data_IF_026067564119
#
_entry.id   IF_026067564119
#
_cell.length_a   1.000
_cell.length_b   1.000
_cell.length_c   1.000
_cell.angle_alpha   90.00
_cell.angle_beta   90.00
_cell.angle_gamma   90.00
#
_symmetry.space_group_name_H-M   'P 1'
#
loop_
_entity.id
_entity.type
_entity.pdbx_description
1 polymer ?
#
# COMPACT_ATOMS: atom_id res chain seq x y z
N UNK A 1 0.98 54.18 63.29
CA UNK A 1 0.86 53.63 62.01
C UNK A 1 1.38 53.01 61.65
N UNK A 2 1.00 51.40 61.68
CA UNK A 2 1.96 50.00 61.47
C UNK A 2 2.17 49.79 59.82
N UNK A 3 3.49 49.41 59.24
CA UNK A 3 3.43 48.92 57.98
C UNK A 3 2.83 47.94 57.46
N UNK A 4 2.18 46.98 58.43
CA UNK A 4 1.99 45.75 58.04
C UNK A 4 1.45 45.17 56.95
N UNK A 5 0.56 45.97 56.43
CA UNK A 5 -0.90 45.81 55.71
C UNK A 5 -0.67 45.83 53.81
N UNK A 6 0.63 45.78 54.03
CA UNK A 6 1.11 45.96 52.11
C UNK A 6 2.06 44.70 51.70
N UNK A 7 1.99 44.01 52.52
CA UNK A 7 2.86 42.72 51.76
C UNK A 7 2.04 42.09 51.47
N UNK A 8 0.75 41.54 52.07
CA UNK A 8 -0.03 39.89 52.03
C UNK A 8 -0.84 40.04 50.45
N UNK A 9 -0.54 41.00 49.77
CA UNK A 9 -1.71 40.29 47.65
C UNK A 9 -0.07 39.99 47.00
N UNK A 10 0.84 40.08 47.11
CA UNK A 10 1.67 39.54 46.36
C UNK A 10 2.87 38.12 46.31
N UNK A 11 1.84 37.49 47.43
CA UNK A 11 2.51 36.00 47.00
C UNK A 11 1.38 35.11 47.32
N UNK A 12 0.45 35.18 46.47
CA UNK A 12 -0.30 34.31 45.48
C UNK A 12 -0.77 33.88 44.56
N UNK A 13 0.34 34.59 43.69
CA UNK A 13 0.62 33.51 42.51
C UNK A 13 1.73 32.62 42.80
N UNK A 14 1.20 31.22 43.62
CA UNK A 14 1.90 29.91 43.25
C UNK A 14 2.20 30.16 41.71
N UNK A 15 3.03 30.33 41.58
CA UNK A 15 3.81 29.44 40.52
C UNK A 15 3.19 27.65 40.19
N UNK A 16 2.30 27.32 40.64
CA UNK A 16 2.03 26.19 40.12
C UNK A 16 2.99 25.80 38.99
N UNK A 17 3.83 24.73 39.34
CA UNK A 17 4.84 24.53 38.73
C UNK A 17 3.98 23.54 37.89
N UNK A 18 3.25 24.09 36.90
CA UNK A 18 2.18 23.20 36.41
C UNK A 18 3.46 21.99 35.85
N UNK A 19 3.26 20.48 36.12
CA UNK A 19 3.25 19.33 35.88
C UNK A 19 3.06 19.40 33.85
N UNK A 20 4.57 19.51 33.62
CA UNK A 20 4.52 19.20 32.56
C UNK A 20 3.65 17.41 32.07
N UNK A 21 2.48 17.74 31.06
CA UNK A 21 1.87 16.58 30.47
C UNK A 21 2.41 14.87 30.10
N UNK A 22 2.27 14.31 30.80
CA UNK A 22 3.52 13.12 30.20
C UNK A 22 3.94 12.89 28.85
N UNK A 23 1.95 13.26 28.33
CA UNK A 23 1.89 12.72 26.75
C UNK A 23 2.97 13.59 26.17
N UNK A 24 2.93 14.98 26.37
CA UNK A 24 3.78 15.63 25.80
C UNK A 24 5.68 15.06 25.00
N UNK A 25 5.85 14.61 26.50
CA UNK A 25 7.61 13.83 26.35
C UNK A 25 7.53 12.94 25.20
N UNK A 26 6.42 12.17 25.75
CA UNK A 26 5.79 10.66 24.34
C UNK A 26 5.83 11.80 22.98
N UNK A 27 5.13 12.29 22.72
CA UNK A 27 5.05 13.28 21.39
C UNK A 27 6.10 13.68 20.65
N UNK A 28 7.05 14.55 21.55
CA UNK A 28 8.45 15.14 21.67
C UNK A 28 9.42 14.10 20.91
N UNK A 29 9.36 13.44 21.82
CA UNK A 29 10.71 12.30 21.57
C UNK A 29 10.28 11.26 19.91
N UNK A 30 8.58 11.58 19.57
CA UNK A 30 8.44 10.91 18.48
C UNK A 30 8.86 11.99 16.89
N UNK A 31 8.58 13.18 18.08
CA UNK A 31 9.03 14.11 16.96
C UNK A 31 10.46 14.14 16.33
N UNK A 32 11.47 14.20 17.47
CA UNK A 32 12.89 14.05 17.50
C UNK A 32 12.69 12.94 16.09
N UNK A 33 12.56 11.68 17.07
CA UNK A 33 12.75 10.28 16.40
C UNK A 33 11.96 10.45 14.38
N UNK A 34 11.34 11.03 14.13
CA UNK A 34 10.95 11.20 12.98
C UNK A 34 11.23 12.30 11.85
N UNK A 35 12.00 13.45 12.56
CA UNK A 35 13.17 14.32 12.62
C UNK A 35 14.08 13.70 11.98
N UNK A 36 14.90 12.84 12.91
CA UNK A 36 16.04 12.09 12.59
C UNK A 36 15.89 11.16 11.51
N UNK A 37 15.17 10.36 11.49
CA UNK A 37 14.43 9.85 9.94
C UNK A 37 14.29 10.42 8.70
N UNK A 38 13.51 11.37 9.20
CA UNK A 38 13.66 12.16 7.46
C UNK A 38 14.37 12.87 7.10
N UNK A 39 15.71 13.42 8.15
CA UNK A 39 17.01 13.71 7.30
C UNK A 39 17.64 12.91 6.74
N UNK A 40 17.68 11.30 7.35
CA UNK A 40 18.56 9.97 7.23
C UNK A 40 17.75 9.80 5.80
N UNK A 41 16.18 9.32 5.75
CA UNK A 41 15.97 9.09 4.14
C UNK A 41 15.90 10.29 3.05
N UNK A 42 15.50 11.37 3.03
CA UNK A 42 16.31 12.32 2.60
C UNK A 42 17.97 12.29 1.45
N UNK A 43 18.68 12.00 2.59
CA UNK A 43 19.84 11.84 2.23
C UNK A 43 20.61 10.63 1.57
N UNK A 44 19.70 9.19 1.91
CA UNK A 44 20.10 8.15 1.68
C UNK A 44 18.84 8.34 0.23
N UNK A 45 18.01 9.07 -0.20
CA UNK A 45 17.08 8.93 -0.97
C UNK A 45 17.93 9.72 -2.62
N UNK A 46 18.38 11.01 -1.65
CA UNK A 46 19.34 12.08 -2.88
C UNK A 46 20.55 11.04 -3.42
N UNK A 47 21.28 10.32 -2.32
CA UNK A 47 22.18 9.39 -2.71
C UNK A 47 21.99 8.18 -3.36
N UNK A 48 21.09 7.60 -3.53
CA UNK A 48 20.11 6.63 -4.76
C UNK A 48 19.70 7.15 -5.69
N UNK A 49 19.27 8.39 -5.88
CA UNK A 49 18.92 9.33 -7.07
C UNK A 49 20.52 9.19 -8.13
N UNK A 50 21.35 10.10 -7.03
CA UNK A 50 22.77 10.26 -7.91
C UNK A 50 23.30 8.87 -8.20
N UNK A 51 23.52 7.92 -7.56
CA UNK A 51 23.81 6.62 -7.99
C UNK A 51 23.20 6.26 -9.32
N UNK A 52 21.84 6.49 -9.53
CA UNK A 52 21.04 6.35 -10.64
C UNK A 52 21.45 6.87 -11.69
N UNK A 53 21.51 8.36 -11.53
CA UNK A 53 21.65 9.45 -12.48
C UNK A 53 23.37 8.81 -13.26
N UNK A 54 24.12 8.52 -12.24
CA UNK A 54 25.33 8.16 -12.82
C UNK A 54 25.83 7.10 -13.43
N UNK A 55 25.00 5.84 -13.01
CA UNK A 55 25.54 4.59 -13.80
C UNK A 55 24.29 5.13 -15.18
N UNK A 56 23.50 5.68 -15.39
CA UNK A 56 22.56 5.81 -16.49
C UNK A 56 23.73 6.69 -17.33
N UNK A 57 24.55 7.57 -16.96
CA UNK A 57 25.44 8.40 -17.91
C UNK A 57 26.09 7.12 -18.37
N UNK A 58 26.78 6.62 -17.65
CA UNK A 58 28.07 5.64 -17.71
C UNK A 58 27.42 4.28 -18.62
N UNK A 59 26.05 4.07 -18.48
CA UNK A 59 25.54 2.87 -19.61
C UNK A 59 25.46 3.58 -20.64
N UNK A 60 24.89 5.53 -20.96
CA UNK A 60 24.67 5.64 -22.04
C UNK A 60 25.91 5.97 -23.02
N UNK A 61 26.88 6.21 -22.22
CA UNK A 61 28.07 6.83 -22.61
C UNK A 61 28.90 5.08 -23.66
N UNK A 62 28.79 4.33 -22.58
CA UNK A 62 29.30 2.66 -23.52
C UNK A 62 28.29 2.05 -24.07
N UNK A 63 27.15 2.33 -24.37
CA UNK A 63 26.31 1.83 -25.14
C UNK A 63 26.33 2.79 -26.15
N UNK A 64 26.71 4.04 -26.15
CA UNK A 64 26.58 5.17 -27.93
C UNK A 64 28.42 4.50 -28.44
N UNK A 65 29.66 4.21 -27.38
CA UNK A 65 30.22 3.62 -27.64
C UNK A 65 30.55 2.33 -28.85
N UNK A 66 28.99 1.60 -28.56
CA UNK A 66 29.11 0.27 -29.08
C UNK A 66 28.12 1.18 -30.33
N UNK A 67 27.05 1.45 -30.34
CA UNK A 67 26.35 1.97 -31.26
C UNK A 67 27.55 2.66 -32.53
N UNK A 68 28.40 3.58 -32.08
CA UNK A 68 29.54 3.70 -32.97
C UNK A 68 30.19 3.07 -34.07
N UNK A 69 30.51 1.77 -33.25
CA UNK A 69 31.50 0.79 -34.00
C UNK A 69 30.24 -0.18 -34.64
N UNK A 70 29.57 -0.83 -34.10
CA UNK A 70 28.61 -1.74 -34.65
C UNK A 70 26.74 -1.29 -34.85
N UNK A 71 26.65 -0.21 -35.39
CA UNK A 71 25.54 0.35 -35.09
C UNK A 71 24.22 -0.13 -36.15
N UNK A 72 24.80 -0.55 -37.33
CA UNK A 72 23.97 -1.35 -38.36
C UNK A 72 23.82 -2.66 -38.05
N UNK A 73 24.62 -3.40 -37.75
CA UNK A 73 24.45 -4.65 -37.08
C UNK A 73 23.27 -4.55 -35.78
N UNK A 74 23.17 -3.75 -34.96
CA UNK A 74 22.76 -3.34 -33.83
C UNK A 74 20.97 -3.52 -34.77
N UNK A 75 21.11 -1.85 -35.01
CA UNK A 75 19.78 -1.87 -36.30
C UNK A 75 18.96 -3.46 -37.07
N UNK A 76 19.41 -3.97 -37.70
CA UNK A 76 19.48 -5.05 -38.33
C UNK A 76 18.96 -6.08 -37.34
N UNK A 77 19.60 -6.87 -36.31
CA UNK A 77 19.13 -7.60 -35.11
C UNK A 77 18.26 -7.37 -34.29
N UNK A 78 17.74 -6.04 -34.42
CA UNK A 78 16.70 -5.67 -33.46
C UNK A 78 15.26 -6.12 -33.44
N UNK A 79 14.64 -7.29 -34.64
CA UNK A 79 13.96 -8.07 -34.76
C UNK A 79 13.79 -9.15 -33.73
N UNK A 80 15.40 -9.73 -33.67
CA UNK A 80 15.26 -10.93 -33.10
C UNK A 80 15.13 -10.43 -31.66
N UNK A 81 15.77 -10.13 -31.52
CA UNK A 81 15.71 -9.29 -29.80
C UNK A 81 14.55 -9.40 -29.18
N UNK A 82 13.51 -8.58 -30.04
CA UNK A 82 12.28 -8.81 -29.43
C UNK A 82 11.74 -9.52 -29.76
N UNK A 83 11.93 -10.16 -30.80
CA UNK A 83 11.12 -12.01 -31.19
C UNK A 83 11.56 -12.56 -29.93
N UNK A 84 12.71 -12.78 -29.54
CA UNK A 84 13.44 -13.05 -28.14
C UNK A 84 12.84 -12.64 -26.89
N UNK A 85 12.46 -11.51 -26.63
CA UNK A 85 11.68 -10.96 -25.44
C UNK A 85 10.75 -11.44 -25.62
N UNK A 86 9.94 -11.40 -26.66
CA UNK A 86 8.43 -11.81 -26.45
C UNK A 86 8.10 -13.22 -26.30
N UNK A 87 8.91 -14.32 -26.99
CA UNK A 87 9.29 -15.32 -26.69
C UNK A 87 9.40 -15.88 -25.25
N UNK A 88 10.22 -15.31 -24.41
CA UNK A 88 10.60 -15.55 -23.16
C UNK A 88 9.35 -14.83 -22.25
N UNK A 89 8.83 -13.63 -22.83
CA UNK A 89 7.00 -13.68 -21.76
C UNK A 89 6.54 -14.64 -22.26
N UNK A 90 6.15 -15.24 -23.64
CA UNK A 90 5.11 -16.36 -23.51
C UNK A 90 5.45 -18.15 -22.66
N UNK A 91 6.42 -17.85 -22.90
CA UNK A 91 7.42 -19.14 -21.77
C UNK A 91 6.97 -18.93 -20.44
N UNK A 92 7.00 -18.01 -20.13
CA UNK A 92 6.53 -17.75 -18.47
C UNK A 92 5.35 -17.38 -18.33
N UNK A 93 4.65 -17.20 -19.26
CA UNK A 93 2.78 -17.66 -19.21
C UNK A 93 2.32 -18.82 -19.39
N UNK A 94 3.19 -19.32 -20.29
CA UNK A 94 3.05 -20.92 -20.77
C UNK A 94 3.02 -21.77 -19.18
N UNK A 95 4.22 -21.87 -18.55
CA UNK A 95 4.53 -22.15 -17.44
C UNK A 95 3.70 -22.02 -16.35
N UNK A 96 3.53 -20.41 -15.80
CA UNK A 96 2.23 -20.07 -14.50
C UNK A 96 0.81 -20.97 -15.17
N UNK A 97 0.64 -20.96 -16.41
CA UNK A 97 -0.75 -21.76 -16.85
C UNK A 97 -0.57 -23.05 -16.37
N UNK A 98 0.50 -23.45 -16.65
CA UNK A 98 0.37 -25.22 -16.59
C UNK A 98 0.22 -25.65 -15.47
N UNK A 99 0.70 -24.74 -14.21
CA UNK A 99 1.21 -24.87 -12.52
C UNK A 99 -0.29 -24.74 -12.40
N UNK A 100 -1.08 -23.59 -12.86
CA UNK A 100 -2.60 -23.51 -12.61
C UNK A 100 -3.66 -24.55 -12.91
N UNK A 101 -3.11 -25.12 -14.26
CA UNK A 101 -4.23 -26.33 -14.63
C UNK A 101 -3.58 -27.63 -13.60
N UNK A 102 -2.40 -27.71 -13.45
CA UNK A 102 -1.67 -28.85 -12.14
C UNK A 102 -2.60 -28.50 -11.19
N UNK A 103 -2.36 -27.23 -10.35
CA UNK A 103 -3.19 -27.21 -9.31
C UNK A 103 -4.72 -27.65 -9.59
N UNK A 104 -5.18 -26.96 -10.34
CA UNK A 104 -6.80 -27.21 -10.67
C UNK A 104 -7.39 -28.21 -10.57
N UNK A 105 -6.07 -29.14 -11.64
CA UNK A 105 -6.23 -30.90 -11.90
C UNK A 105 -6.55 -31.31 -9.78
N UNK A 106 -5.61 -31.21 -9.60
CA UNK A 106 -5.40 -31.41 -7.61
C UNK A 106 -6.36 -31.62 -7.10
N UNK A 107 -7.05 -30.08 -7.25
CA UNK A 107 -8.11 -29.59 -6.69
C UNK A 107 -9.63 -30.25 -7.12
N UNK A 108 -9.58 -30.69 -7.86
CA UNK A 108 -10.93 -31.87 -8.85
C UNK A 108 -10.81 -33.09 -8.10
N UNK A 109 -9.20 -33.44 -8.17
CA UNK A 109 -8.94 -35.08 -7.44
C UNK A 109 -9.14 -35.11 -6.10
N UNK A 110 -8.85 -34.18 -5.14
CA UNK A 110 -9.21 -33.73 -4.02
C UNK A 110 -10.54 -34.04 -3.37
N UNK A 111 -11.22 -33.14 -4.37
CA UNK A 111 -12.90 -33.24 -4.09
C UNK A 111 -13.73 -34.41 -4.59
N UNK A 112 -13.07 -34.96 -6.03
CA UNK A 112 -13.71 -36.25 -6.32
C UNK A 112 -13.71 -37.41 -4.95
N UNK A 113 -12.05 -37.08 -4.41
CA UNK A 113 -12.06 -38.18 -3.36
C UNK A 113 -12.50 -37.86 -2.09
N UNK A 114 -13.27 -36.73 -1.63
CA UNK A 114 -13.75 -36.66 -0.59
C UNK A 114 -15.38 -37.03 -1.05
N UNK A 115 -16.08 -36.95 -1.90
CA UNK A 115 -17.14 -37.07 -2.57
C UNK A 115 -17.14 -39.34 -1.90
N UNK A 116 -15.94 -39.53 -3.13
CA UNK A 116 -15.74 -41.14 -2.46
C UNK A 116 -15.80 -41.94 -1.33
N UNK A 117 -14.96 -40.73 -0.26
CA UNK A 117 -14.97 -41.49 0.80
C UNK A 117 -16.51 -40.87 1.75
N UNK A 118 -16.88 -40.00 1.23
CA UNK A 118 -17.94 -40.04 1.87
C UNK A 118 -19.16 -41.18 1.06
N UNK A 119 -19.15 -41.78 0.52
CA UNK A 119 -19.80 -42.84 -0.46
C UNK A 119 -19.70 -43.97 0.28
N UNK A 120 -18.36 -44.36 0.45
CA UNK A 120 -18.27 -45.62 1.22
C UNK A 120 -18.40 -45.63 2.40
N UNK A 121 -18.15 -44.69 3.36
CA UNK A 121 -18.94 -44.05 4.63
C UNK A 121 -20.31 -44.48 4.82
N UNK A 122 -21.32 -44.04 3.64
CA UNK A 122 -22.47 -44.19 3.49
C UNK A 122 -23.23 -45.20 3.30
N UNK A 123 -22.18 -46.12 2.73
CA UNK A 123 -22.61 -47.67 2.83
C UNK A 123 -22.14 -48.74 3.64
N UNK A 124 -21.43 -48.33 4.82
CA UNK A 124 -21.18 -49.20 5.86
C UNK A 124 -21.63 -49.53 6.93
N UNK A 125 -22.77 -47.88 6.90
CA UNK A 125 -23.48 -47.74 8.13
C UNK A 125 -25.10 -48.08 7.91
N UNK A 126 -25.64 -49.31 8.29
CA UNK A 126 -26.74 -49.90 8.06
C UNK A 126 -28.12 -49.32 8.76
N UNK A 127 -27.99 -48.56 9.81
CA UNK A 127 -28.52 -47.78 10.66
C UNK A 127 -29.12 -46.55 10.12
N UNK A 128 -28.39 -45.95 9.47
CA UNK A 128 -28.64 -43.75 9.27
C UNK A 128 -29.99 -43.67 8.22
N UNK A 129 -30.80 -42.71 8.83
CA UNK A 129 -31.56 -41.82 8.40
C UNK A 129 -30.90 -40.75 7.49
N UNK A 130 -31.30 -40.58 5.98
CA UNK A 130 -30.85 -39.55 5.24
C UNK A 130 -31.11 -38.16 6.18
N UNK A 131 -30.74 -37.42 7.04
CA UNK A 131 -30.67 -36.31 7.86
C UNK A 131 -30.13 -35.31 7.47
N UNK A 132 -31.29 -34.16 7.58
CA UNK A 132 -31.25 -33.04 6.64
C UNK A 132 -29.09 -32.35 6.73
N UNK A 133 -28.46 -32.67 7.32
CA UNK A 133 -27.16 -32.55 7.53
C UNK A 133 -25.96 -33.17 6.60
N UNK A 134 -26.72 -34.81 6.50
CA UNK A 134 -25.94 -35.40 5.47
C UNK A 134 -26.21 -34.54 4.09
N UNK A 135 -27.87 -34.79 3.62
CA UNK A 135 -28.17 -33.69 2.29
C UNK A 135 -27.45 -32.52 2.30
N UNK A 136 -26.86 -31.13 2.80
CA UNK A 136 -26.41 -30.18 2.96
C UNK A 136 -25.01 -30.66 2.42
N UNK A 137 -24.49 -31.89 3.57
CA UNK A 137 -22.79 -32.24 3.40
C UNK A 137 -23.06 -32.69 1.75
N UNK A 138 -23.82 -32.88 1.34
CA UNK A 138 -23.17 -33.86 0.12
C UNK A 138 -23.55 -32.81 -1.17
N UNK A 139 -24.78 -32.15 -0.74
CA UNK A 139 -25.15 -30.75 -2.23
C UNK A 139 -23.51 -29.54 -2.29
N UNK A 140 -22.86 -29.62 -1.01
CA UNK A 140 -21.77 -28.70 -1.25
C UNK A 140 -20.86 -29.48 -1.27
N UNK A 141 -20.23 -30.41 -1.73
CA UNK A 141 -19.71 -31.35 -1.56
C UNK A 141 -19.82 -31.73 -3.40
N UNK A 142 -21.03 -31.90 -3.74
CA UNK A 142 -21.24 -31.87 -5.53
C UNK A 142 -20.74 -30.19 -5.90
N UNK A 143 -21.39 -29.66 -5.55
CA UNK A 143 -21.01 -27.78 -5.80
C UNK A 143 -19.57 -27.84 -5.95
N UNK A 144 -18.94 -28.13 -5.16
CA UNK A 144 -17.15 -28.65 -4.80
C UNK A 144 -16.59 -28.70 -5.81
N UNK A 145 -17.41 -29.88 -6.69
CA UNK A 145 -16.86 -31.12 -7.54
C UNK A 145 -16.79 -30.04 -8.84
N UNK A 146 -18.38 -29.48 -9.00
CA UNK A 146 -18.50 -29.20 -10.38
C UNK A 146 -17.68 -27.69 -10.48
N UNK A 147 -17.79 -26.50 -9.24
CA UNK A 147 -16.55 -25.57 -9.30
C UNK A 147 -15.29 -26.05 -9.64
N UNK A 148 -14.40 -26.89 -9.19
CA UNK A 148 -13.38 -27.49 -9.56
C UNK A 148 -13.70 -27.75 -11.07
N UNK A 149 -14.52 -28.78 -11.48
CA UNK A 149 -14.17 -29.14 -12.86
C UNK A 149 -14.29 -27.92 -13.54
N UNK A 150 -15.68 -27.02 -13.64
CA UNK A 150 -15.13 -25.70 -13.92
C UNK A 150 -13.80 -24.74 -14.13
N UNK A 151 -13.07 -25.03 -13.14
CA UNK A 151 -11.82 -24.40 -13.07
C UNK A 151 -10.67 -24.99 -13.72
N UNK A 152 -11.22 -26.29 -13.20
CA UNK A 152 -10.12 -27.39 -14.65
C UNK A 152 -10.18 -26.81 -16.09
N UNK A 153 -11.15 -27.29 -16.66
CA UNK A 153 -11.45 -26.90 -17.61
C UNK A 153 -11.36 -25.18 -18.50
N UNK A 154 -11.45 -24.04 -17.47
CA UNK A 154 -11.16 -23.05 -17.96
C UNK A 154 -9.00 -22.88 -17.63
N UNK A 155 -8.69 -23.34 -16.70
CA UNK A 155 -7.58 -23.48 -16.77
C UNK A 155 -6.60 -24.59 -17.56
N UNK A 156 -7.35 -25.65 -18.34
CA UNK A 156 -6.75 -26.41 -19.54
C UNK A 156 -7.22 -25.65 -20.50
N UNK A 157 -8.33 -24.97 -21.23
CA UNK A 157 -8.38 -24.06 -22.54
C UNK A 157 -7.13 -22.70 -22.09
N UNK A 158 -6.90 -22.12 -20.88
CA UNK A 158 -5.50 -21.27 -21.12
C UNK A 158 -4.55 -21.79 -21.36
N UNK A 159 -3.85 -23.22 -20.72
CA UNK A 159 -2.53 -23.66 -20.93
C UNK A 159 -2.39 -24.02 -22.07
N UNK A 160 -3.70 -24.83 -22.97
CA UNK A 160 -3.80 -24.82 -24.37
C UNK A 160 -3.10 -23.37 -25.23
N UNK A 161 -3.84 -22.31 -25.00
CA UNK A 161 -3.85 -21.18 -25.29
C UNK A 161 -2.23 -20.66 -25.48
N UNK A 162 -1.88 -20.22 -23.95
CA UNK A 162 -0.56 -20.40 -23.54
C UNK A 162 0.66 -20.47 -24.18
N UNK A 163 0.48 -22.03 -24.39
CA UNK A 163 1.31 -23.09 -25.23
C UNK A 163 1.05 -22.64 -26.84
N UNK A 164 -0.07 -22.78 -27.58
CA UNK A 164 0.31 -22.23 -29.00
C UNK A 164 0.70 -20.97 -28.82
N UNK A 165 0.70 -20.41 -28.74
CA UNK A 165 1.37 -18.99 -28.18
C UNK A 165 2.91 -18.72 -27.86
N UNK A 166 3.31 -19.71 -27.42
CA UNK A 166 4.93 -20.05 -26.99
C UNK A 166 5.69 -20.13 -28.12
N UNK A 167 4.71 -21.09 -29.21
CA UNK A 167 5.27 -22.24 -30.30
C UNK A 167 5.23 -21.57 -31.14
N UNK A 168 4.38 -20.84 -31.53
CA UNK A 168 4.23 -19.68 -32.42
C UNK A 168 5.19 -18.39 -32.43
N UNK A 169 5.61 -18.17 -30.66
CA UNK A 169 6.63 -17.36 -30.81
C UNK A 169 8.23 -17.97 -30.73
N UNK A 170 8.42 -18.89 -30.33
CA UNK A 170 9.51 -19.28 -30.46
C UNK A 170 9.84 -19.74 -32.07
N UNK A 171 8.91 -20.48 -32.73
CA UNK A 171 9.11 -20.64 -34.29
C UNK A 171 9.49 -19.29 -34.92
N UNK A 172 8.56 -18.49 -34.78
CA UNK A 172 9.36 -16.89 -35.20
C UNK A 172 10.33 -16.55 -35.18
N UNK A 173 10.77 -16.37 -33.54
CA UNK A 173 12.42 -15.97 -32.89
C UNK A 173 13.70 -17.18 -33.91
N UNK A 174 12.88 -18.25 -33.89
CA UNK A 174 14.25 -19.32 -34.42
C UNK A 174 14.05 -19.14 -36.17
N UNK A 175 13.37 -18.32 -36.50
CA UNK A 175 12.79 -18.12 -38.26
C UNK A 175 13.90 -16.14 -38.72
N UNK A 176 13.93 -15.65 -37.47
CA UNK A 176 14.84 -14.46 -37.38
C UNK A 176 16.30 -14.75 -37.16
N UNK A 177 16.66 -15.68 -36.36
CA UNK A 177 17.79 -16.48 -35.61
C UNK A 177 18.07 -16.46 -37.33
N UNK A 178 17.77 -17.60 -37.63
CA UNK A 178 18.49 -18.33 -39.03
C UNK A 178 18.70 -17.09 -40.38
N UNK A 179 17.69 -16.65 -40.12
CA UNK A 179 17.80 -14.85 -41.34
C UNK A 179 18.83 -13.89 -40.81
N UNK A 180 19.13 -13.75 -39.66
CA UNK A 180 20.00 -12.41 -38.86
C UNK A 180 21.54 -13.05 -38.46
N UNK A 181 21.14 -14.41 -38.02
CA UNK A 181 22.89 -14.92 -38.02
C UNK A 181 23.99 -13.65 -37.83
N UNK A 182 24.59 -13.45 -38.49
CA UNK A 182 25.69 -12.53 -38.71
C UNK A 182 25.52 -11.26 -38.17
N UNK A 183 24.33 -10.41 -37.84
CA UNK A 183 24.20 -9.40 -37.32
C UNK A 183 23.91 -9.71 -36.13
N UNK A 184 23.05 -10.95 -35.50
CA UNK A 184 22.85 -11.28 -34.20
C UNK A 184 24.37 -11.53 -33.30
N UNK A 185 25.00 -12.31 -34.07
CA UNK A 185 26.50 -12.37 -33.36
C UNK A 185 27.34 -10.82 -33.05
N UNK A 186 27.75 -10.34 -34.41
CA UNK A 186 27.91 -9.23 -34.23
C UNK A 186 27.16 -7.66 -33.30
N UNK A 187 26.04 -7.99 -33.15
CA UNK A 187 25.50 -6.92 -32.11
C UNK A 187 25.18 -7.54 -30.58
N UNK A 188 25.53 -8.97 -30.16
CA UNK A 188 25.05 -9.52 -28.55
C UNK A 188 26.11 -8.58 -28.03
N UNK A 189 27.14 -8.27 -27.71
CA UNK A 189 28.11 -7.23 -26.72
C UNK A 189 26.71 -5.85 -26.31
N UNK A 190 26.23 -5.70 -27.26
CA UNK A 190 25.59 -4.08 -27.10
C UNK A 190 24.42 -4.98 -26.47
N UNK A 191 23.42 -5.77 -26.83
CA UNK A 191 22.41 -6.19 -26.39
C UNK A 191 22.64 -6.80 -24.78
N UNK A 192 23.85 -7.61 -24.81
CA UNK A 192 24.31 -8.23 -23.51
C UNK A 192 24.40 -6.95 -22.38
N UNK A 193 25.26 -6.07 -22.76
CA UNK A 193 25.86 -4.76 -21.95
C UNK A 193 24.12 -3.95 -21.71
N UNK A 194 23.50 -3.79 -22.89
CA UNK A 194 21.77 -2.87 -22.37
C UNK A 194 21.65 -3.77 -21.16
N UNK A 195 21.64 -4.90 -21.75
CA UNK A 195 20.76 -5.97 -20.38
C UNK A 195 21.47 -6.25 -19.12
N UNK A 196 22.18 -5.69 -19.09
CA UNK A 196 23.13 -5.41 -17.54
C UNK A 196 22.57 -4.22 -16.95
N UNK A 197 22.82 -3.43 -17.58
CA UNK A 197 22.44 -2.11 -17.34
C UNK A 197 20.90 -1.40 -16.99
N UNK A 198 20.53 -2.17 -17.84
CA UNK A 198 18.65 -2.02 -17.44
C UNK A 198 18.63 -3.14 -16.06
N UNK A 199 19.06 -4.23 -16.49
CA UNK A 199 18.40 -4.21 -14.74
C UNK A 199 19.19 -3.44 -13.05
N UNK A 200 20.77 -3.51 -13.89
CA UNK A 200 21.26 -2.17 -12.56
C UNK A 200 19.80 -1.03 -12.24
N UNK A 201 19.61 -0.57 -13.37
CA UNK A 201 19.00 0.92 -13.00
C UNK A 201 17.78 0.66 -12.55
N UNK A 202 17.17 -1.31 -13.19
CA UNK A 202 16.22 -1.16 -12.35
C UNK A 202 15.59 -1.30 -11.16
N UNK A 203 17.05 -1.86 -10.95
CA UNK A 203 17.06 -2.08 -9.11
C UNK A 203 17.25 -1.04 -8.43
N UNK A 204 18.01 -0.43 -8.95
CA UNK A 204 18.34 1.41 -8.25
C UNK A 204 17.11 2.17 -8.11
N UNK A 205 16.24 1.45 -9.19
CA UNK A 205 14.97 2.67 -9.32
C UNK A 205 14.42 1.91 -8.43
N UNK A 206 14.44 0.69 -7.74
CA UNK A 206 13.46 -0.12 -6.90
C UNK A 206 13.62 0.16 -5.74
N UNK A 207 14.76 0.79 -5.08
CA UNK A 207 15.64 1.22 -4.11
C UNK A 207 15.36 2.58 -3.39
N UNK A 208 15.27 3.47 -5.02
CA UNK A 208 14.94 5.30 -4.59
C UNK A 208 13.57 5.16 -4.18
N UNK A 209 12.59 4.03 -5.26
CA UNK A 209 11.18 4.10 -4.31
C UNK A 209 10.71 4.00 -3.28
N UNK A 210 11.46 2.41 -2.62
CA UNK A 210 11.34 1.63 -1.76
C UNK A 210 11.99 3.19 -0.52
N UNK A 211 12.79 4.09 -0.81
CA UNK A 211 13.39 5.51 0.05
C UNK A 211 12.77 6.03 0.08
N UNK A 212 12.14 6.93 -0.70
CA UNK A 212 10.65 7.61 -0.94
C UNK A 212 9.44 7.54 -0.21
N UNK A 213 8.75 6.01 0.12
CA UNK A 213 8.07 5.30 0.29
C UNK A 213 8.69 5.61 2.06
N UNK A 214 9.17 5.27 2.65
CA UNK A 214 10.12 5.50 3.84
C UNK A 214 9.97 7.35 4.37
N UNK A 215 10.72 7.91 3.34
CA UNK A 215 10.57 9.32 3.55
C UNK A 215 9.42 9.86 3.52
N UNK A 216 7.66 9.32 2.85
CA UNK A 216 6.97 10.09 3.02
C UNK A 216 6.17 9.45 4.28
N UNK A 217 6.32 8.27 4.79
CA UNK A 217 6.24 7.18 6.09
C UNK A 217 6.64 8.29 7.30
N UNK A 218 7.95 8.71 7.18
CA UNK A 218 8.39 9.36 8.43
C UNK A 218 7.54 10.62 8.16
N UNK A 219 7.73 11.37 7.18
CA UNK A 219 7.17 13.17 7.34
C UNK A 219 5.57 12.78 7.86
N UNK A 220 4.72 11.65 7.19
CA UNK A 220 3.36 11.87 7.72
C UNK A 220 3.45 11.41 9.46
N UNK A 221 4.30 10.25 9.66
CA UNK A 221 4.53 10.13 11.46
C UNK A 221 4.83 11.36 12.19
N UNK A 222 5.87 12.32 11.90
CA UNK A 222 6.14 13.40 12.08
C UNK A 222 4.56 14.73 12.01
N UNK A 223 3.89 14.80 11.48
CA UNK A 223 3.27 15.14 10.88
C UNK A 223 1.72 15.01 11.68
N UNK A 224 1.47 13.50 12.44
CA UNK A 224 0.82 13.30 12.88
C UNK A 224 1.33 13.64 14.54
N UNK A 225 2.57 13.48 14.72
CA UNK A 225 3.06 13.95 16.25
C UNK A 225 2.76 15.54 16.01
N UNK A 226 3.18 16.14 15.91
CA UNK A 226 2.55 17.54 15.31
C UNK A 226 0.89 17.88 15.67
N UNK A 227 0.02 17.13 15.01
CA UNK A 227 -1.46 17.34 15.16
C UNK A 227 -1.72 16.78 16.47
N UNK A 228 -0.76 15.74 16.99
CA UNK A 228 -1.00 15.16 18.42
C UNK A 228 -0.77 16.46 19.42
N UNK A 229 0.26 16.95 19.32
CA UNK A 229 0.73 17.76 20.26
C UNK A 229 -0.30 19.47 20.59
N UNK A 230 -0.45 19.60 19.40
CA UNK A 230 -1.43 20.63 19.06
C UNK A 230 -2.94 20.06 19.95
N UNK A 231 -3.27 18.77 19.69
CA UNK A 231 -4.43 17.91 20.50
C UNK A 231 -4.75 18.01 22.12
N UNK A 232 -3.11 17.71 22.49
CA UNK A 232 -2.78 17.84 23.54
C UNK A 232 -2.99 19.17 24.22
N UNK A 233 -2.26 19.87 23.69
CA UNK A 233 -2.15 22.22 24.18
C UNK A 233 -3.49 22.06 24.08
N UNK A 234 -4.75 21.94 22.91
CA UNK A 234 -6.12 22.42 23.15
C UNK A 234 -6.39 21.92 24.00
N UNK A 235 -6.30 20.62 24.52
CA UNK A 235 -6.93 19.62 25.91
C UNK A 235 -6.68 20.45 26.95
N UNK A 236 -5.57 20.89 27.10
CA UNK A 236 -5.07 21.26 28.44
C UNK A 236 -5.80 22.86 29.02
N UNK A 237 -5.28 23.53 27.00
CA UNK A 237 -6.38 24.95 27.73
C UNK A 237 -7.77 24.87 28.28
N UNK A 238 -8.32 23.87 27.14
CA UNK A 238 -9.95 23.57 27.36
C UNK A 238 -10.30 23.13 28.89
N UNK A 239 -9.32 22.58 29.35
CA UNK A 239 -9.06 22.08 30.49
C UNK A 239 -9.30 23.21 32.01
N UNK A 240 -7.78 24.16 31.78
CA UNK A 240 -7.56 25.63 32.40
C UNK A 240 -8.72 26.19 32.10
N UNK A 241 -9.58 26.92 30.83
CA UNK A 241 -11.01 27.70 31.02
C UNK A 241 -11.77 26.89 31.38
N UNK A 242 -12.33 25.69 31.44
CA UNK A 242 -13.21 25.10 32.65
C UNK A 242 -13.07 25.58 34.23
N UNK A 243 -11.75 25.53 34.55
CA UNK A 243 -11.08 24.91 35.95
C UNK A 243 -11.60 27.13 36.09
N UNK A 244 -11.34 27.62 35.36
CA UNK A 244 -11.39 29.49 35.60
C UNK A 244 -12.44 29.74 35.58
N UNK A 245 -13.35 28.73 35.26
CA UNK A 245 -14.66 29.33 35.30
C UNK A 245 -15.57 28.66 36.68
N UNK A 246 -14.89 27.79 37.15
CA UNK A 246 -15.21 27.53 38.36
C UNK A 246 -15.42 28.37 39.22
N UNK A 247 -16.72 28.53 40.00
CA UNK A 247 -17.52 29.37 40.97
C UNK A 247 -17.89 30.93 40.41
N UNK A 248 -18.73 30.82 39.65
CA UNK A 248 -19.83 31.80 39.82
C UNK A 248 -20.43 31.70 41.04
N UNK A 249 -20.15 32.28 41.64
CA UNK A 249 -21.35 31.90 43.25
C UNK A 249 -22.60 32.55 42.78
N UNK A 250 -23.28 31.83 43.07
CA UNK A 250 -24.67 32.45 42.97
C UNK A 250 -25.25 33.86 43.58
N UNK A 251 -24.90 34.73 42.81
CA UNK A 251 -25.40 36.21 43.43
C UNK A 251 -26.00 36.36 43.84
N UNK A 252 -26.47 36.77 45.29
CA UNK A 252 -27.50 37.12 46.30
C UNK A 252 -27.80 38.45 45.76
N UNK A 253 -28.60 38.94 45.31
CA UNK A 253 -28.62 40.37 45.44
C UNK A 253 -30.02 41.33 44.88
N UNK A 254 -30.88 41.05 45.47
CA UNK A 254 -31.99 41.81 46.06
C UNK A 254 -33.43 42.15 45.13
N UNK A 255 -34.17 41.48 45.66
CA UNK A 255 -35.64 42.06 46.15
C UNK A 255 -35.57 43.25 45.25
N UNK A 256 -36.85 43.19 44.28
CA UNK A 256 -37.02 44.36 44.06
C UNK A 256 -38.37 44.51 43.26
N UNK A 257 -39.96 44.09 43.92
CA UNK A 257 -40.74 44.11 43.43
C UNK A 257 -41.40 45.70 41.93
N UNK A 258 -42.24 44.47 41.66
CA UNK A 258 -43.06 45.96 40.52
C UNK A 258 -43.69 45.21 38.99
N UNK A 259 -45.04 44.70 39.14
CA UNK A 259 -45.33 43.67 38.43
C UNK A 259 -46.26 44.65 37.64
N UNK A 260 -46.83 44.23 36.40
CA UNK A 260 -48.20 43.90 35.62
C UNK A 260 -47.36 45.41 34.07
N UNK A 261 -47.77 45.10 32.54
CA UNK A 261 -48.49 43.77 32.28
C UNK A 261 -48.46 44.12 30.71
N UNK A 262 -48.73 42.55 30.06
CA UNK A 262 -49.41 42.87 28.65
C UNK A 262 -48.65 43.59 27.74
N UNK A 263 -47.82 43.03 26.70
CA UNK A 263 -48.45 43.50 25.39
C UNK A 263 -47.82 42.11 24.63
N UNK A 264 -48.86 41.66 24.19
CA UNK A 264 -48.84 39.80 23.20
C UNK A 264 -49.05 40.66 21.72
N UNK A 265 -48.28 39.75 21.23
CA UNK A 265 -48.80 39.45 19.57
C UNK A 265 -47.82 40.76 18.63
N UNK A 266 -46.27 40.62 18.20
CA UNK A 266 -46.46 40.04 16.55
C UNK A 266 -45.67 39.33 16.08
N UNK A 267 -46.20 38.40 15.54
CA UNK A 267 -45.73 37.21 14.49
C UNK A 267 -45.76 37.94 13.15
N UNK A 268 -44.56 37.77 12.82
CA UNK A 268 -44.17 37.89 10.72
C UNK A 268 -43.11 37.50 10.84
N UNK A 269 -42.38 36.72 9.92
CA UNK A 269 -41.16 36.43 9.02
C UNK A 269 -40.16 36.95 8.71
N UNK A 270 -39.20 35.08 8.56
CA UNK A 270 -38.94 34.70 7.03
C UNK A 270 -37.91 35.99 6.92
N UNK A 271 -36.27 35.28 6.94
CA UNK A 271 -35.99 34.91 5.60
C UNK A 271 -34.63 34.04 5.80
N UNK A 272 -34.41 32.91 5.31
CA UNK A 272 -33.58 32.12 5.48
C UNK A 272 -32.30 32.72 4.23
N UNK A 273 -31.03 32.79 3.95
CA UNK A 273 -30.42 32.39 2.63
C UNK A 273 -29.11 31.79 3.12
N UNK A 274 -28.63 30.75 3.20
CA UNK A 274 -27.25 30.11 2.57
C UNK A 274 -26.21 31.09 2.08
N UNK A 275 -24.77 30.85 2.37
CA UNK A 275 -24.13 30.13 2.41
C UNK A 275 -22.71 29.96 2.74
#
# INVERSE_FOLDING_TARGET
MDPSLKEENLQSAEEEEEEVDPRIQGELEKLNQSTDDINRWESELEDGRQRFRAVLVEAMCKLDGLMKRIGRAVDDSKPYWEARKVAKQAQIEAQKATQEFQRSVEILRAAKETIALAEERLLEEDSRQFDSAWQEMLNHATQRVMEAEQSRTRSEAEHKKTAANYNSSISHMRQLEKKLKRSINKSRPYFELKGKYYLQLEHLKILVNERQAKLMSAKAEYRKALRNLESISEEIHAQRRSVAMGTREQGVGAEGDGGDDEVANFKMESDGLSS
#
